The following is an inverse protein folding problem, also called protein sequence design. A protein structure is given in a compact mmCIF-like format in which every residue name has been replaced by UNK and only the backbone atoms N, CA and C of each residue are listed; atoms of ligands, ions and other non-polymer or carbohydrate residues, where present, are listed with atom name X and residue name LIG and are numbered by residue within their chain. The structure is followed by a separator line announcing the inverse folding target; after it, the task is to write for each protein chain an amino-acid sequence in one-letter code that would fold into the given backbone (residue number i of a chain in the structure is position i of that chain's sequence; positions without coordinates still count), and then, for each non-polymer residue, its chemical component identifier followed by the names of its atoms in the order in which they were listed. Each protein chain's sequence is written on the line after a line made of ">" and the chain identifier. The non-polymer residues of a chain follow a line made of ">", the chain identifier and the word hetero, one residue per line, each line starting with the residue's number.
data_IF_825093298156
#
_entry.id   IF_825093298156
#
_cell.length_a   1.000
_cell.length_b   1.000
_cell.length_c   1.000
_cell.angle_alpha   90.00
_cell.angle_beta   90.00
_cell.angle_gamma   90.00
#
_symmetry.space_group_name_H-M   'P 1'
#
loop_
_entity.id
_entity.type
_entity.pdbx_description
1 polymer ?
#
# COMPACT_ATOMS: atom_id res chain seq x y z
N UNK A 1 -8.40 7.71 5.52
CA UNK A 1 -8.22 6.76 4.66
C UNK A 1 -7.02 6.74 3.72
N UNK A 2 -7.92 7.58 2.81
CA UNK A 2 -6.94 8.03 1.35
C UNK A 2 -6.36 9.06 1.70
N UNK A 3 -6.77 10.25 2.34
CA UNK A 3 -5.86 11.38 2.91
C UNK A 3 -4.50 11.02 3.25
N UNK A 4 -4.41 9.98 4.27
CA UNK A 4 -3.87 9.26 4.89
C UNK A 4 -2.60 8.67 3.79
N UNK A 5 -2.59 7.77 2.88
CA UNK A 5 -2.26 7.40 1.55
C UNK A 5 -1.79 8.95 0.90
N UNK A 6 -2.26 9.78 0.53
CA UNK A 6 -1.65 10.85 -0.32
C UNK A 6 -0.80 11.84 0.22
N UNK A 7 -0.59 11.68 2.05
CA UNK A 7 -0.05 12.40 2.85
C UNK A 7 1.17 12.03 3.12
N UNK A 8 1.30 10.53 3.22
CA UNK A 8 2.35 9.70 3.30
C UNK A 8 2.98 10.07 1.66
N UNK A 9 2.67 9.64 0.46
CA UNK A 9 2.99 9.99 -0.89
C UNK A 9 3.99 11.39 -1.09
N UNK A 10 3.52 12.27 0.14
CA UNK A 10 3.24 13.58 -0.06
C UNK A 10 5.21 13.90 0.79
N UNK A 11 5.44 13.36 1.36
CA UNK A 11 6.47 13.16 2.35
C UNK A 11 7.43 12.67 2.26
N UNK A 12 7.22 11.00 1.09
CA UNK A 12 8.46 10.33 0.29
C UNK A 12 8.55 11.52 -0.71
N UNK A 13 7.64 12.02 -1.59
CA UNK A 13 8.27 13.03 -2.61
C UNK A 13 9.13 14.08 -1.85
N UNK A 14 9.31 14.50 -0.89
CA UNK A 14 9.82 15.52 -0.20
C UNK A 14 11.45 14.59 0.31
N UNK A 15 11.04 13.24 0.69
CA UNK A 15 12.55 12.63 0.35
C UNK A 15 13.23 12.62 -0.39
N UNK A 16 13.02 12.51 -1.42
CA UNK A 16 13.62 11.84 -2.43
C UNK A 16 13.93 14.07 -3.11
N UNK A 17 13.18 14.31 -2.98
CA UNK A 17 13.71 15.87 -3.70
C UNK A 17 14.51 16.35 -2.67
N UNK A 18 14.20 16.35 -1.50
CA UNK A 18 15.84 16.67 -0.42
C UNK A 18 16.84 15.86 -1.17
N UNK A 19 17.00 14.53 -0.90
CA UNK A 19 18.41 13.89 -1.72
C UNK A 19 18.73 14.51 -3.06
N UNK A 20 17.97 14.98 -3.95
CA UNK A 20 18.13 15.36 -5.50
C UNK A 20 18.86 16.44 -4.95
N UNK A 21 18.22 17.30 -4.78
CA UNK A 21 18.62 19.26 -4.47
C UNK A 21 19.87 19.00 -3.86
N UNK A 22 20.17 18.55 -2.66
CA UNK A 22 21.31 18.75 -1.63
C UNK A 22 22.32 17.81 -1.73
N UNK A 23 21.99 16.20 -2.06
CA UNK A 23 23.31 15.30 -1.99
C UNK A 23 23.69 14.85 -3.00
N UNK A 24 23.37 15.23 -4.10
CA UNK A 24 23.78 15.21 -5.83
C UNK A 24 22.99 13.85 -6.23
N UNK A 25 23.38 13.69 -7.82
CA UNK A 25 23.12 12.51 -8.34
C UNK A 25 23.26 10.99 -8.29
N UNK A 26 24.58 11.20 -6.98
CA UNK A 26 24.30 9.40 -6.79
C UNK A 26 23.51 9.05 -5.45
N UNK A 27 23.54 9.61 -4.82
CA UNK A 27 22.80 10.06 -3.77
C UNK A 27 21.10 9.80 -4.22
N UNK A 28 20.69 10.32 -5.10
CA UNK A 28 19.14 10.57 -5.62
C UNK A 28 19.10 8.62 -6.44
N UNK A 29 20.21 8.19 -7.15
CA UNK A 29 20.03 6.77 -6.92
C UNK A 29 20.12 5.87 -6.34
N UNK A 30 20.87 6.29 -5.32
CA UNK A 30 20.51 5.35 -4.28
C UNK A 30 19.15 5.18 -3.38
N UNK A 31 18.79 5.99 -3.39
CA UNK A 31 17.13 5.83 -2.75
C UNK A 31 16.51 5.80 -3.73
N UNK A 32 16.49 5.90 -4.92
CA UNK A 32 15.79 5.50 -5.95
C UNK A 32 16.13 3.75 -6.63
N UNK A 33 16.83 3.09 -6.53
CA UNK A 33 17.34 1.53 -6.55
C UNK A 33 17.15 0.76 -5.28
N UNK A 34 16.90 1.47 -4.06
CA UNK A 34 16.19 0.80 -3.17
C UNK A 34 14.75 0.55 -3.17
N UNK A 35 14.42 1.59 -3.60
CA UNK A 35 12.85 1.83 -3.73
C UNK A 35 11.74 0.72 -3.46
N UNK A 36 12.14 -0.38 -4.80
CA UNK A 36 11.61 -1.53 -4.74
C UNK A 36 11.41 -2.47 -3.59
N UNK A 37 12.18 -2.55 -3.24
CA UNK A 37 12.94 -3.51 -1.75
C UNK A 37 12.01 -2.72 -0.87
N UNK A 38 12.03 -1.69 -0.57
CA UNK A 38 11.36 -1.24 0.58
C UNK A 38 9.74 -1.27 0.22
N UNK A 39 9.31 -0.48 -0.68
CA UNK A 39 7.89 -0.76 -1.09
C UNK A 39 7.37 -2.63 -0.76
N UNK A 40 8.40 -3.72 -1.32
CA UNK A 40 8.03 -4.67 -1.15
C UNK A 40 7.99 -5.22 0.50
N UNK A 41 8.91 -5.08 1.24
CA UNK A 41 8.39 -4.92 2.38
C UNK A 41 7.24 -4.08 3.22
N UNK A 42 6.87 -3.35 2.87
CA UNK A 42 5.88 -1.87 3.34
C UNK A 42 4.48 -3.08 2.81
N UNK A 43 4.78 -3.17 2.15
CA UNK A 43 3.17 -4.92 1.16
C UNK A 43 3.10 -5.96 2.30
N UNK A 44 4.18 -6.06 2.46
CA UNK A 44 4.10 -7.19 3.57
C UNK A 44 3.57 -6.89 4.81
N UNK A 45 3.61 -5.63 5.34
CA UNK A 45 3.09 -5.28 7.08
C UNK A 45 1.94 -5.08 6.98
N UNK A 46 1.21 -4.13 5.16
CA UNK A 46 -0.05 -3.33 5.12
C UNK A 46 -0.92 -4.99 5.27
N UNK A 47 -0.25 -5.87 4.29
CA UNK A 47 -0.95 -6.91 4.13
C UNK A 47 -1.39 -7.60 5.95
N UNK A 48 -0.69 -8.24 6.92
CA UNK A 48 -0.57 -8.44 7.78
C UNK A 48 -1.40 -7.72 8.94
N UNK A 49 -1.19 -6.34 8.63
CA UNK A 49 -2.20 -5.06 9.35
C UNK A 49 -3.41 -5.12 9.60
N UNK A 50 -4.17 -5.76 7.80
CA UNK A 50 -4.97 -6.27 7.47
C UNK A 50 -6.00 -7.31 8.21
N UNK A 51 -5.02 -8.63 8.69
CA UNK A 51 -5.54 -9.65 8.61
C UNK A 51 -6.24 -8.77 10.64
N UNK A 52 -5.17 -8.21 11.27
CA UNK A 52 -5.65 -7.34 12.88
C UNK A 52 -6.74 -6.99 12.84
N UNK A 53 -6.65 -6.06 11.86
CA UNK A 53 -8.10 -5.07 11.44
C UNK A 53 -9.27 -5.76 11.30
N UNK A 54 -9.43 -6.82 10.26
CA UNK A 54 -10.68 -7.81 10.48
C UNK A 54 -11.26 -8.67 11.65
N UNK A 55 -9.58 -8.95 12.09
CA UNK A 55 -10.26 -10.23 13.37
C UNK A 55 -10.97 -9.08 14.57
N UNK A 56 -10.49 -8.36 14.97
CA UNK A 56 -10.38 -7.04 15.64
C UNK A 56 -11.91 -6.16 15.46
N UNK A 57 -12.10 -5.68 13.89
CA UNK A 57 -13.39 -5.69 13.99
C UNK A 57 -14.51 -6.63 13.86
N UNK A 58 -14.39 -7.85 13.95
CA UNK A 58 -15.19 -8.79 14.01
C UNK A 58 -15.49 -8.88 15.28
N UNK A 59 -14.73 -9.04 16.16
CA UNK A 59 -15.16 -8.72 17.60
C UNK A 59 -15.44 -7.89 18.24
N UNK A 60 -15.30 -6.65 18.05
CA UNK A 60 -15.73 -5.23 18.39
C UNK A 60 -17.77 -5.43 17.87
N UNK A 61 -17.39 -5.23 16.04
CA UNK A 61 -19.12 -5.89 15.78
C UNK A 61 -20.29 -7.03 16.54
N UNK A 62 -19.61 -8.10 17.05
CA UNK A 62 -19.62 -8.88 18.10
C UNK A 62 -20.38 -8.74 18.95
N UNK A 63 -19.45 -7.24 19.79
CA UNK A 63 -19.89 -6.91 21.19
C UNK A 63 -19.28 -7.86 22.23
N UNK A 64 -18.17 -8.19 21.93
CA UNK A 64 -17.18 -9.28 22.34
C UNK A 64 -15.87 -8.91 22.81
N UNK A 65 -16.15 -7.43 23.75
CA UNK A 65 -14.92 -6.71 24.08
C UNK A 65 -13.40 -6.86 24.45
N UNK A 66 -13.69 -8.28 25.52
CA UNK A 66 -12.71 -8.99 26.18
C UNK A 66 -11.99 -9.81 24.98
N UNK A 67 -12.45 -10.38 24.12
CA UNK A 67 -11.69 -10.88 23.09
C UNK A 67 -10.93 -9.88 21.90
N UNK A 68 -11.39 -8.42 21.77
CA UNK A 68 -11.17 -7.58 20.86
C UNK A 68 -9.92 -7.15 22.00
N UNK A 69 -10.18 -6.88 23.15
CA UNK A 69 -8.73 -6.29 23.71
C UNK A 69 -7.86 -7.74 23.37
N UNK A 70 -8.25 -8.94 23.62
CA UNK A 70 -6.80 -9.52 23.64
C UNK A 70 -6.34 -10.01 22.33
N UNK A 71 -7.20 -10.10 21.30
CA UNK A 71 -6.51 -10.05 20.14
C UNK A 71 -5.75 -9.27 19.25
N UNK A 72 -6.07 -7.49 20.29
CA UNK A 72 -5.37 -6.07 19.95
C UNK A 72 -4.30 -6.42 20.95
N UNK A 73 -3.98 -6.85 21.72
CA UNK A 73 -2.45 -7.30 22.52
C UNK A 73 -1.51 -8.45 22.28
N UNK A 74 -2.23 -9.44 21.41
CA UNK A 74 -1.69 -10.47 20.99
C UNK A 74 -1.36 -9.67 19.59
N UNK A 75 -2.03 -8.99 18.74
CA UNK A 75 -1.62 -8.24 17.18
C UNK A 75 -0.58 -7.09 17.66
N UNK A 76 -0.52 -5.83 18.72
CA UNK A 76 0.82 -5.67 18.70
C UNK A 76 1.69 -6.37 19.19
N UNK A 77 1.57 -7.25 19.91
CA UNK A 77 2.95 -8.47 20.22
C UNK A 77 3.33 -8.82 19.08
N UNK A 78 2.41 -9.22 17.68
CA UNK A 78 2.99 -10.00 16.49
C UNK A 78 3.33 -8.71 15.76
N UNK A 79 3.33 -7.38 15.84
CA UNK A 79 3.70 -6.27 15.33
C UNK A 79 4.93 -6.18 15.73
N UNK A 80 5.58 -6.05 16.89
CA UNK A 80 6.99 -5.84 17.56
C UNK A 80 7.71 -6.94 17.11
N UNK A 81 7.06 -8.23 17.33
CA UNK A 81 7.84 -9.58 16.98
C UNK A 81 7.92 -9.76 14.93
N UNK A 82 7.23 -9.23 14.49
CA UNK A 82 7.40 -9.00 12.69
C UNK A 82 8.49 -8.20 12.33
N UNK A 83 7.96 -7.19 13.05
CA UNK A 83 9.05 -5.96 13.15
C UNK A 83 10.95 -6.07 13.83
N UNK A 84 10.52 -7.02 14.32
CA UNK A 84 12.09 -7.18 14.82
C UNK A 84 12.86 -8.10 14.09
N UNK A 85 11.66 -9.14 13.31
CA UNK A 85 12.37 -9.83 12.29
C UNK A 85 12.68 -9.55 10.83
N UNK A 86 11.59 -8.56 10.37
CA UNK A 86 12.11 -7.90 9.62
C UNK A 86 12.92 -7.31 9.44
N UNK A 87 13.23 -6.16 10.65
CA UNK A 87 14.74 -5.23 10.30
C UNK A 87 15.94 -6.50 10.56
N UNK A 88 15.91 -7.39 11.13
CA UNK A 88 17.43 -8.06 11.58
C UNK A 88 17.81 -8.63 10.34
N UNK A 89 16.48 -9.63 9.78
CA UNK A 89 16.75 -10.34 8.28
C UNK A 89 17.34 -9.07 7.32
N UNK A 90 16.24 -7.70 7.08
CA UNK A 90 16.61 -6.96 6.39
C UNK A 90 18.40 -6.19 6.60
N UNK A 91 18.77 -6.29 7.54
CA UNK A 91 20.32 -6.06 7.70
C UNK A 91 21.03 -6.84 7.00
N UNK A 92 20.65 -8.12 7.23
CA UNK A 92 21.23 -9.29 6.52
C UNK A 92 21.52 -9.36 4.96
N UNK A 93 20.41 -9.04 4.48
CA UNK A 93 20.09 -9.39 2.91
C UNK A 93 19.89 -8.07 2.67
N UNK A 94 20.11 -6.90 2.74
CA UNK A 94 20.62 -5.84 2.42
C UNK A 94 21.57 -5.26 1.14
N UNK A 95 22.57 -5.89 1.33
CA UNK A 95 23.64 -5.59 0.30
C UNK A 95 23.78 -7.12 -1.01
N UNK A 96 23.16 -8.27 -0.36
CA UNK A 96 22.48 -9.52 -1.34
C UNK A 96 21.53 -9.10 -2.54
N UNK A 97 20.49 -8.18 -1.58
CA UNK A 97 19.98 -7.79 -2.41
C UNK A 97 20.10 -7.31 -3.66
N UNK A 98 20.87 -5.83 -3.18
CA UNK A 98 21.30 -4.65 -4.33
C UNK A 98 22.23 -5.47 -5.25
N UNK A 99 22.83 -6.09 -4.90
CA UNK A 99 23.86 -6.93 -5.88
C UNK A 99 23.03 -7.26 -6.56
N UNK A 100 22.02 -8.59 -6.06
CA UNK A 100 21.49 -9.31 -7.15
C UNK A 100 20.52 -8.13 -8.11
N UNK A 101 20.21 -7.09 -7.64
CA UNK A 101 19.58 -6.16 -8.67
C UNK A 101 20.58 -5.22 -9.48
N UNK A 102 21.49 -5.85 -10.09
CA UNK A 102 22.84 -4.96 -10.28
C UNK A 102 22.87 -3.78 -9.96
N UNK A 103 23.21 -3.00 -8.55
CA UNK A 103 23.19 -1.87 -8.42
C UNK A 103 24.83 -1.23 -8.84
N UNK A 104 24.58 -0.48 -9.15
CA UNK A 104 26.05 0.56 -10.16
C UNK A 104 27.09 0.51 -8.62
N UNK A 105 28.28 -0.04 -9.14
CA UNK A 105 29.44 -0.21 -7.62
C UNK A 105 29.43 0.93 -7.40
N UNK A 106 29.52 2.35 -7.50
CA UNK A 106 29.67 3.86 -7.49
C UNK A 106 28.36 4.19 -6.52
N UNK A 107 27.19 3.32 -6.96
CA UNK A 107 25.97 3.52 -5.64
C UNK A 107 25.80 2.63 -4.72
N UNK A 108 26.29 1.43 -4.39
CA UNK A 108 26.17 0.31 -3.87
C UNK A 108 26.71 0.83 -2.41
N UNK A 109 27.49 1.43 -2.07
CA UNK A 109 27.68 1.64 -0.52
C UNK A 109 26.49 2.27 -0.27
N UNK A 110 26.14 3.63 -0.49
CA UNK A 110 25.36 4.58 -0.48
C UNK A 110 23.83 4.03 -0.50
N UNK A 111 23.85 2.63 -1.41
CA UNK A 111 22.54 2.60 -1.21
C UNK A 111 22.46 1.15 -0.16
N UNK A 112 23.29 0.42 0.43
CA UNK A 112 23.21 -0.50 1.43
C UNK A 112 23.27 0.46 2.61
N UNK A 113 24.07 1.56 3.11
CA UNK A 113 23.49 2.33 3.93
C UNK A 113 21.99 2.83 4.07
N UNK A 114 21.89 3.48 2.95
CA UNK A 114 19.98 4.21 3.01
C UNK A 114 19.51 3.00 3.46
N UNK A 115 19.41 1.58 3.22
CA UNK A 115 18.03 0.66 3.21
C UNK A 115 18.59 -0.23 4.52
N UNK A 116 19.80 -0.06 5.11
CA UNK A 116 19.95 -0.66 6.11
C UNK A 116 19.09 -0.03 7.28
N UNK A 117 19.52 1.93 7.25
CA UNK A 117 18.66 2.52 8.47
C UNK A 117 17.03 2.37 7.88
N UNK A 118 16.92 2.30 6.64
CA UNK A 118 15.39 1.70 6.31
C UNK A 118 14.99 0.49 7.16
N UNK A 119 15.51 -0.55 7.42
CA UNK A 119 15.12 -1.62 7.43
C UNK A 119 15.40 -1.95 9.12
N UNK A 120 15.81 -0.92 10.07
CA UNK A 120 15.40 -0.37 11.47
C UNK A 120 14.36 0.08 11.61
N UNK A 121 13.90 1.24 10.40
CA UNK A 121 12.67 2.42 10.62
C UNK A 121 11.58 1.04 10.54
N UNK A 122 11.70 0.37 9.71
CA UNK A 122 10.57 -0.73 9.46
C UNK A 122 10.13 -1.11 10.65
N UNK A 123 11.04 -1.75 11.74
CA UNK A 123 10.62 -1.74 12.91
C UNK A 123 9.20 -1.18 13.50
N UNK A 124 9.38 0.04 13.60
CA UNK A 124 8.50 0.80 13.92
C UNK A 124 7.42 1.33 13.08
N UNK A 125 7.27 1.35 11.74
CA UNK A 125 6.55 1.40 10.48
C UNK A 125 5.83 0.08 10.64
N UNK A 126 6.23 -1.21 11.13
CA UNK A 126 5.02 -1.74 11.13
C UNK A 126 4.36 -1.78 12.52
N UNK A 127 4.40 -1.26 13.65
CA UNK A 127 3.83 -1.55 15.06
C UNK A 127 2.77 -0.01 14.29
N UNK A 128 3.57 0.91 13.62
CA UNK A 128 1.79 2.08 13.42
C UNK A 128 1.17 1.63 12.46
N UNK A 129 1.82 0.67 11.60
CA UNK A 129 0.38 -0.44 10.85
C UNK A 129 -0.51 -1.10 11.20
N UNK A 130 0.18 -1.70 12.72
CA UNK A 130 -1.18 -2.62 13.52
C UNK A 130 -1.84 -1.57 14.33
N UNK A 131 -1.10 -0.47 15.21
CA UNK A 131 -2.13 0.24 15.73
C UNK A 131 -2.98 1.22 15.15
N UNK A 132 -2.34 1.90 13.91
CA UNK A 132 -3.98 2.31 12.78
C UNK A 132 -4.60 1.11 12.56
N UNK A 133 -4.59 0.31 11.91
CA UNK A 133 -5.12 -0.68 11.67
C UNK A 133 -6.26 -1.22 13.06
N UNK A 134 -5.87 -1.42 14.41
CA UNK A 134 -6.27 -0.99 15.23
C UNK A 134 -7.66 -0.42 15.62
N UNK A 135 -6.86 1.39 15.32
CA UNK A 135 -7.67 2.29 15.53
C UNK A 135 -8.96 2.24 14.39
N UNK A 136 -8.60 1.98 13.67
CA UNK A 136 -9.29 1.83 12.37
C UNK A 136 -10.95 0.69 12.28
N UNK A 137 -10.19 -0.19 12.98
CA UNK A 137 -11.08 -0.99 13.33
C UNK A 137 -12.47 -0.97 14.21
N UNK A 138 -11.98 -0.04 15.26
CA UNK A 138 -13.03 1.20 16.02
C UNK A 138 -13.68 1.49 15.63
N UNK A 139 -13.52 2.19 14.14
CA UNK A 139 -14.05 3.41 13.18
C UNK A 139 -13.30 4.19 13.39
N UNK A 140 -12.07 4.53 13.79
CA UNK A 140 -11.37 6.25 14.24
C UNK A 140 -10.25 6.04 13.03
N UNK A 141 -10.54 7.04 12.33
CA UNK A 141 -9.43 7.15 10.72
C UNK A 141 -8.66 8.50 11.24
N UNK A 142 -9.31 9.18 12.22
CA UNK A 142 -8.61 10.93 12.32
C UNK A 142 -7.74 10.72 12.98
N UNK A 143 -7.22 10.28 14.12
CA UNK A 143 -6.20 9.88 14.68
C UNK A 143 -4.82 9.30 14.26
N UNK A 144 -5.15 8.63 13.55
CA UNK A 144 -4.16 8.01 12.75
C UNK A 144 -3.65 8.78 11.61
N UNK A 145 -4.21 9.48 10.83
CA UNK A 145 -4.03 10.92 9.95
C UNK A 145 -3.37 11.94 10.45
N UNK A 146 -3.94 12.47 12.13
CA UNK A 146 -3.50 13.52 12.94
C UNK A 146 -1.34 13.22 12.95
N UNK A 147 -1.78 12.10 13.38
CA UNK A 147 -0.18 11.02 14.33
C UNK A 147 0.91 11.63 13.07
N UNK A 148 0.23 10.98 11.82
CA UNK A 148 0.77 11.06 10.14
C UNK A 148 1.86 12.45 10.12
N UNK A 149 0.49 13.46 10.35
CA UNK A 149 1.05 14.79 9.73
C UNK A 149 2.33 15.34 10.44
N UNK A 150 1.81 14.89 12.19
CA UNK A 150 2.87 15.60 12.83
C UNK A 150 4.44 14.93 12.80
N UNK A 151 4.16 13.73 12.33
CA UNK A 151 5.67 12.73 12.30
C UNK A 151 6.12 13.28 10.96
N UNK A 152 5.21 12.92 9.95
CA UNK A 152 5.68 13.41 8.74
C UNK A 152 5.97 15.51 8.51
N UNK A 153 5.53 16.05 9.59
CA UNK A 153 6.21 17.79 9.34
C UNK A 153 7.60 17.52 9.93
N UNK A 154 7.68 16.20 11.36
CA UNK A 154 9.07 16.34 11.91
C UNK A 154 9.70 15.42 10.53
N UNK A 155 9.71 14.91 9.89
CA UNK A 155 10.34 13.91 8.67
C UNK A 155 11.02 14.97 7.83
N UNK A 156 10.13 15.98 7.51
CA UNK A 156 10.75 17.49 6.79
C UNK A 156 11.75 17.89 7.05
N UNK A 157 11.22 18.37 8.32
CA UNK A 157 11.98 19.52 9.37
C UNK A 157 13.49 18.96 9.46
N UNK A 158 13.63 17.36 9.96
CA UNK A 158 14.57 16.57 10.30
C UNK A 158 15.47 16.52 8.91
N UNK A 159 14.84 15.81 7.96
CA UNK A 159 15.48 16.12 6.53
C UNK A 159 16.37 17.07 6.39
N UNK A 160 15.94 18.39 6.37
CA UNK A 160 16.24 19.37 6.03
C UNK A 160 17.47 19.43 6.92
N UNK A 161 17.63 19.44 8.38
CA UNK A 161 18.41 19.50 9.11
C UNK A 161 20.05 18.37 9.06
N UNK A 162 19.06 17.22 8.94
CA UNK A 162 20.14 16.11 8.64
C UNK A 162 20.91 16.04 7.58
N UNK A 163 20.47 16.65 6.19
CA UNK A 163 21.07 16.65 5.37
C UNK A 163 21.65 18.15 5.05
N UNK A 164 21.11 19.15 4.99
CA UNK A 164 21.73 20.52 4.84
C UNK A 164 23.20 21.00 6.18
N UNK A 165 22.85 20.93 7.40
CA UNK A 165 23.38 21.43 8.41
C UNK A 165 24.11 20.11 8.73
N UNK A 166 23.89 18.44 9.00
CA UNK A 166 24.79 17.67 9.89
C UNK A 166 25.21 16.41 8.14
N UNK A 167 25.01 17.02 7.08
CA UNK A 167 25.50 16.54 5.61
C UNK A 167 25.54 15.27 5.44
N UNK A 168 24.57 14.46 6.50
CA UNK A 168 24.40 12.82 6.53
C UNK A 168 23.92 12.49 5.28
N UNK A 169 23.87 13.20 4.37
CA UNK A 169 23.86 12.60 2.81
C UNK A 169 22.03 11.71 2.98
N UNK A 170 22.37 10.64 2.00
CA UNK A 170 21.44 9.42 1.97
C UNK A 170 20.93 8.64 3.81
N UNK A 171 21.92 8.51 4.66
CA UNK A 171 21.67 8.26 6.41
C UNK A 171 20.79 9.06 6.83
N UNK A 172 21.10 10.44 6.61
CA UNK A 172 20.11 11.50 6.77
C UNK A 172 18.65 11.44 6.73
N UNK A 173 18.43 11.46 5.51
CA UNK A 173 16.83 10.83 4.85
C UNK A 173 16.37 9.78 5.45
N UNK A 174 17.33 8.64 5.55
CA UNK A 174 16.63 7.46 6.50
C UNK A 174 16.46 7.87 7.60
N UNK A 175 17.18 8.01 9.02
CA UNK A 175 16.82 8.28 9.65
C UNK A 175 15.95 9.18 10.33
N UNK A 176 15.63 10.65 9.06
CA UNK A 176 14.75 11.57 9.90
C UNK A 176 13.65 10.33 9.62
N UNK A 177 13.03 9.54 8.61
CA UNK A 177 11.97 8.85 8.08
C UNK A 177 12.37 8.00 9.28
N UNK A 178 13.24 6.98 9.81
CA UNK A 178 13.13 6.48 10.81
C UNK A 178 12.61 6.87 12.47
N UNK A 179 13.10 8.12 12.54
CA UNK A 179 12.44 8.80 13.77
C UNK A 179 11.03 9.45 13.59
N UNK A 180 10.54 9.83 12.42
CA UNK A 180 8.99 9.72 11.92
C UNK A 180 8.44 8.73 12.60
N UNK A 181 8.98 7.84 11.79
CA UNK A 181 8.02 6.62 12.01
C UNK A 181 7.83 5.78 13.60
N UNK A 182 8.96 5.88 14.17
CA UNK A 182 8.80 6.11 15.79
C UNK A 182 8.55 6.75 16.18
N UNK A 183 8.05 8.38 15.79
CA UNK A 183 7.37 8.99 16.77
C UNK A 183 5.80 8.79 16.40
N UNK A 184 5.17 8.10 14.93
CA UNK A 184 3.98 8.39 14.71
C UNK A 184 3.59 6.57 15.47
N UNK A 185 4.49 5.53 15.59
CA UNK A 185 4.01 4.59 16.34
C UNK A 185 4.07 5.02 17.79
N UNK A 186 5.08 5.92 18.37
CA UNK A 186 4.53 6.32 19.93
C UNK A 186 3.72 6.79 20.21
N UNK A 187 2.90 7.96 19.28
CA UNK A 187 1.88 8.73 19.40
C UNK A 187 0.57 7.66 19.27
N UNK A 188 0.13 6.95 18.46
CA UNK A 188 -0.41 6.09 18.50
C UNK A 188 -0.77 5.24 19.28
N UNK A 189 0.37 4.73 19.87
CA UNK A 189 0.34 3.51 21.31
C UNK A 189 0.11 4.74 22.51
N UNK A 190 0.41 5.48 22.61
CA UNK A 190 -0.21 6.83 23.74
C UNK A 190 -1.53 7.24 23.40
N UNK A 191 -1.98 7.00 22.52
CA UNK A 191 -3.50 7.16 22.12
C UNK A 191 -3.83 6.09 22.68
N UNK A 192 -3.76 5.00 22.27
CA UNK A 192 -4.02 3.77 22.21
C UNK A 192 -4.18 3.40 24.14
N UNK A 193 -3.39 3.72 24.77
CA UNK A 193 -2.90 3.81 26.39
C UNK A 193 -4.00 4.45 26.79
N UNK A 194 -4.70 5.40 26.66
CA UNK A 194 -5.18 6.16 27.38
C UNK A 194 -6.70 6.18 26.80
N UNK A 195 -7.28 5.11 25.49
CA UNK A 195 -8.35 4.56 25.12
C UNK A 195 -9.57 4.30 26.66
N UNK A 196 -10.57 3.82 26.26
CA UNK A 196 -11.39 3.35 27.51
C UNK A 196 -12.10 2.15 26.29
N UNK A 197 -12.44 1.10 27.56
CA UNK A 197 -13.09 -0.03 27.02
C UNK A 197 -12.31 -1.05 25.87
N UNK A 198 -12.89 -1.57 25.10
CA UNK A 198 -12.12 -2.74 23.85
C UNK A 198 -10.76 -2.49 23.56
N UNK A 199 -10.31 -1.19 23.29
CA UNK A 199 -9.47 -0.70 22.22
C UNK A 199 -8.21 -0.33 23.24
N UNK A 200 -8.37 -0.10 24.62
CA UNK A 200 -7.72 0.35 25.42
C UNK A 200 -6.33 -0.66 25.88
N UNK A 201 -5.03 -0.18 25.13
CA UNK A 201 -3.94 -1.16 25.32
C UNK A 201 -3.26 -1.02 26.78
N UNK A 202 -3.05 -2.15 27.42
CA UNK A 202 -2.08 -2.00 29.13
C UNK A 202 -0.70 -2.92 28.66
N UNK A 203 0.67 -2.17 29.02
CA UNK A 203 1.25 -3.00 28.65
C UNK A 203 1.84 -4.43 29.68
N UNK A 204 0.69 -4.70 31.03
CA UNK A 204 0.70 -5.62 32.10
C UNK A 204 -0.06 -6.61 31.23
N UNK A 205 -0.47 -6.40 30.03
CA UNK A 205 -1.68 -6.78 29.51
C UNK A 205 -0.83 -8.15 28.03
N UNK A 206 -0.05 -7.43 27.42
CA UNK A 206 0.44 -7.68 26.40
C UNK A 206 0.70 -9.34 26.46
N UNK A 207 0.68 -10.19 25.83
CA UNK A 207 0.51 -11.13 25.65
C UNK A 207 0.11 -11.78 23.98
N UNK A 208 1.12 -12.99 23.76
CA UNK A 208 0.37 -13.77 22.44
C UNK A 208 -0.06 -14.77 22.62
N UNK A 209 -0.97 -14.31 21.86
CA UNK A 209 -2.89 -16.24 22.06
C UNK A 209 -2.39 -16.51 20.99
N UNK A 210 -2.11 -17.60 20.58
CA UNK A 210 -1.78 -18.58 19.07
C UNK A 210 -2.97 -18.62 18.49
N UNK A 211 -4.69 -18.44 19.33
CA UNK A 211 -5.85 -18.36 18.67
C UNK A 211 -6.22 -17.20 17.64
N UNK A 212 -5.57 -16.11 18.46
CA UNK A 212 -5.79 -14.50 17.80
C UNK A 212 -5.10 -14.58 16.47
N UNK A 213 -3.32 -14.80 16.69
CA UNK A 213 -2.09 -15.54 15.77
C UNK A 213 -2.94 -15.93 14.33
N UNK A 214 -3.18 -16.62 14.57
CA UNK A 214 -3.45 -17.74 13.39
C UNK A 214 -4.57 -17.50 12.91
N UNK A 215 -5.46 -16.58 13.53
CA UNK A 215 -7.33 -15.81 12.58
C UNK A 215 -5.96 -14.48 12.13
N UNK A 216 -5.14 -14.04 12.76
CA UNK A 216 -4.72 -13.07 11.70
C UNK A 216 -3.60 -13.54 10.61
N UNK A 217 -2.97 -14.17 11.11
CA UNK A 217 -1.82 -14.50 10.25
C UNK A 217 -2.92 -15.06 8.87
N UNK A 218 -3.76 -16.16 9.29
CA UNK A 218 -4.62 -16.54 7.82
C UNK A 218 -5.28 -15.64 7.04
N UNK A 219 -5.59 -13.96 7.54
CA UNK A 219 -5.84 -13.37 6.51
C UNK A 219 -4.94 -12.13 5.91
N UNK A 220 -4.03 -12.15 6.91
CA UNK A 220 -2.81 -11.93 6.71
C UNK A 220 -1.99 -11.94 5.61
N UNK A 221 -1.83 -13.14 6.12
CA UNK A 221 -0.36 -13.45 4.99
C UNK A 221 -1.22 -13.65 3.18
N UNK A 222 -2.54 -14.10 3.18
CA UNK A 222 -2.67 -14.26 1.92
C UNK A 222 -2.87 -12.58 1.02
N UNK A 223 -2.56 -11.40 2.13
CA UNK A 223 -2.98 -9.95 1.44
C UNK A 223 -1.48 -9.83 1.40
N UNK A 224 -1.14 -10.22 2.10
CA UNK A 224 0.68 -9.62 1.64
C UNK A 224 0.85 -10.76 0.49
N UNK A 225 0.85 -11.92 0.28
CA UNK A 225 1.01 -12.56 -0.69
C UNK A 225 0.48 -11.56 -2.10
N UNK A 226 -0.41 -11.87 -2.06
CA UNK A 226 -1.17 -11.07 -3.44
C UNK A 226 -0.45 -9.17 -3.46
N UNK A 227 -0.28 -8.83 -2.57
CA UNK A 227 0.36 -7.55 -2.61
C UNK A 227 1.61 -7.52 -3.14
N UNK A 228 2.69 -8.35 -2.91
CA UNK A 228 4.16 -8.81 -3.15
C UNK A 228 3.96 -9.15 -4.45
N UNK A 229 2.72 -9.98 -5.09
CA UNK A 229 2.91 -10.53 -6.69
C UNK A 229 2.63 -9.40 -7.45
N UNK A 230 1.88 -8.37 -6.93
CA UNK A 230 1.18 -7.26 -7.71
C UNK A 230 2.14 -6.43 -7.93
N UNK A 231 3.48 -6.33 -6.54
CA UNK A 231 4.29 -5.19 -6.65
C UNK A 231 5.62 -5.87 -7.72
N UNK A 232 5.30 -7.29 -8.09
CA UNK A 232 6.46 -8.07 -9.00
C UNK A 232 6.01 -7.54 -10.55
N UNK A 233 4.83 -8.00 -10.73
CA UNK A 233 3.99 -8.02 -11.62
C UNK A 233 4.32 -6.55 -12.24
N UNK A 234 3.63 -5.85 -11.73
CA UNK A 234 4.21 -3.76 -12.51
C UNK A 234 5.78 -3.80 -12.78
N UNK A 235 6.94 -4.68 -11.36
CA UNK A 235 8.02 -4.12 -12.03
C UNK A 235 8.47 -4.60 -13.67
N UNK A 236 8.07 -5.99 -13.68
CA UNK A 236 7.87 -6.59 -15.22
C UNK A 236 7.16 -6.07 -16.25
N UNK A 237 5.77 -5.10 -15.87
CA UNK A 237 5.58 -4.09 -17.00
C UNK A 237 6.74 -3.18 -17.43
N UNK A 238 7.15 -2.60 -16.30
CA UNK A 238 7.92 -1.59 -15.94
C UNK A 238 9.57 -1.96 -16.87
N UNK A 239 9.74 -3.22 -16.77
CA UNK A 239 10.89 -3.32 -17.58
C UNK A 239 10.73 -3.59 -19.47
N UNK A 240 9.46 -4.01 -19.57
CA UNK A 240 8.88 -3.79 -20.96
C UNK A 240 8.21 -2.30 -21.42
N UNK A 241 8.22 -1.27 -20.60
CA UNK A 241 8.18 -0.42 -20.68
C UNK A 241 9.49 0.89 -21.19
N UNK A 242 10.60 0.40 -20.40
CA UNK A 242 12.03 0.26 -20.31
C UNK A 242 12.81 -0.14 -21.52
N UNK A 243 12.04 -1.17 -22.06
CA UNK A 243 12.82 -1.25 -23.76
C UNK A 243 12.61 -0.53 -24.73
N UNK A 244 11.48 0.40 -24.42
CA UNK A 244 10.67 1.26 -25.75
C UNK A 244 11.59 2.31 -26.22
N UNK A 245 12.68 2.64 -24.72
CA UNK A 245 13.38 3.88 -25.33
C UNK A 245 12.62 5.13 -24.21
N UNK A 246 13.75 6.03 -24.07
CA UNK A 246 13.69 6.89 -22.77
C UNK A 246 12.80 8.16 -22.26
N UNK A 247 12.13 8.79 -23.79
CA UNK A 247 11.05 9.49 -23.93
C UNK A 247 9.87 8.54 -23.37
N UNK A 248 9.65 7.52 -23.60
CA UNK A 248 8.57 6.41 -23.04
C UNK A 248 8.60 6.46 -21.83
N UNK A 249 9.97 5.75 -21.32
CA UNK A 249 9.79 5.81 -19.88
C UNK A 249 9.60 7.38 -18.99
N UNK A 250 10.15 8.06 -19.74
CA UNK A 250 9.49 9.27 -19.09
C UNK A 250 8.46 9.79 -19.19
N UNK A 251 7.46 9.89 -19.89
CA UNK A 251 6.23 9.95 -19.81
C UNK A 251 5.31 9.28 -18.99
N UNK A 252 5.97 7.91 -18.63
CA UNK A 252 5.33 6.89 -18.17
C UNK A 252 5.06 7.31 -16.48
N UNK A 253 6.68 7.72 -16.66
CA UNK A 253 6.88 8.32 -14.52
C UNK A 253 5.39 9.62 -14.81
N UNK A 254 5.49 10.62 -15.25
CA UNK A 254 4.79 11.61 -15.39
C UNK A 254 3.40 10.49 -15.43
N UNK A 255 2.85 9.88 -16.22
CA UNK A 255 1.67 9.27 -16.11
C UNK A 255 1.46 8.74 -14.47
N UNK A 256 2.41 7.93 -14.21
CA UNK A 256 2.42 6.91 -13.13
C UNK A 256 1.86 8.23 -12.04
N UNK A 257 2.16 9.03 -11.73
CA UNK A 257 1.74 10.00 -10.65
C UNK A 257 0.87 10.62 -10.13
N UNK A 258 -0.70 10.30 -11.64
CA UNK A 258 -2.00 10.69 -11.28
C UNK A 258 -2.48 9.80 -11.09
N UNK A 259 -2.10 8.53 -11.43
CA UNK A 259 -2.43 6.80 -11.75
C UNK A 259 -2.33 6.59 -9.95
N UNK A 260 -1.30 6.82 -9.08
CA UNK A 260 -1.00 6.81 -7.69
C UNK A 260 -2.01 7.52 -6.81
N UNK A 261 -2.16 8.65 -7.71
CA UNK A 261 -3.21 9.26 -7.04
C UNK A 261 -4.78 8.93 -6.97
N UNK A 262 -5.14 8.63 -7.96
CA UNK A 262 -6.35 7.79 -7.96
C UNK A 262 -6.40 6.53 -7.52
N UNK A 263 -5.17 5.64 -6.97
CA UNK A 263 -5.09 4.55 -6.13
C UNK A 263 -5.21 4.84 -5.18
N UNK A 264 -4.82 5.61 -4.65
CA UNK A 264 -4.81 5.92 -3.14
C UNK A 264 -6.49 6.13 -2.72
N UNK A 265 -7.03 6.79 -3.64
CA UNK A 265 -8.55 6.92 -3.24
C UNK A 265 -9.17 5.61 -3.35
N UNK A 266 -8.97 4.81 -4.33
CA UNK A 266 -9.55 3.45 -4.11
C UNK A 266 -9.42 2.24 -3.46
N UNK A 267 -7.85 2.75 -2.57
CA UNK A 267 -7.17 1.68 -1.11
C UNK A 267 -8.08 2.35 0.34
N UNK A 268 -8.49 3.91 -0.01
CA UNK A 268 -9.40 4.31 0.97
C UNK A 268 -10.75 3.43 1.21
N UNK A 269 -11.46 3.07 0.36
CA UNK A 269 -12.69 2.60 0.18
C UNK A 269 -12.17 1.15 0.35
N UNK A 270 -11.28 0.66 -0.41
CA UNK A 270 -11.04 -0.72 -0.05
C UNK A 270 -10.89 -0.91 1.63
N UNK A 271 -10.02 -0.43 2.13
CA UNK A 271 -9.84 -0.21 3.66
C UNK A 271 -11.19 -0.10 4.66
N UNK A 272 -12.28 0.76 4.25
CA UNK A 272 -13.58 1.11 4.60
C UNK A 272 -14.17 -0.28 4.84
N UNK A 273 -14.66 -0.94 3.13
CA UNK A 273 -14.98 -1.92 3.13
C UNK A 273 -14.73 -3.38 3.85
N UNK A 274 -13.50 -3.37 4.04
CA UNK A 274 -12.67 -4.28 5.03
C UNK A 274 -13.37 -4.29 6.35
N UNK A 275 -13.57 -3.44 7.03
CA UNK A 275 -13.65 -2.78 8.10
C UNK A 275 -15.14 -2.70 8.38
N UNK A 276 -15.87 -1.98 7.49
CA UNK A 276 -17.29 -2.22 8.04
C UNK A 276 -18.17 -3.24 7.80
N UNK A 277 -17.18 -4.23 6.70
CA UNK A 277 -18.12 -5.62 6.51
C UNK A 277 -17.84 -6.16 7.56
N UNK A 278 -16.31 -6.90 8.05
CA UNK A 278 -16.03 -7.24 9.38
C UNK A 278 -16.36 -6.73 10.82
N UNK A 279 -17.01 -5.85 10.69
CA UNK A 279 -17.66 -5.50 11.71
C UNK A 279 -19.15 -5.72 11.41
N UNK A 280 -20.17 -5.67 10.74
CA UNK A 280 -21.73 -5.81 10.44
C UNK A 280 -21.49 -7.58 10.27
N UNK A 281 -20.28 -8.33 10.12
CA UNK A 281 -20.24 -10.03 10.08
C UNK A 281 -20.49 -9.89 11.26
N UNK A 282 -19.21 -9.56 11.86
CA UNK A 282 -19.44 -10.17 13.46
C UNK A 282 -20.85 -9.61 13.97
N UNK A 283 -21.22 -8.45 14.54
CA UNK A 283 -22.72 -8.13 14.54
C UNK A 283 -24.00 -9.01 14.30
N UNK A 284 -23.63 -9.95 13.15
CA UNK A 284 -24.40 -10.77 12.50
C UNK A 284 -25.30 -10.40 11.43
N UNK A 285 -25.29 -8.73 11.36
CA UNK A 285 -25.97 -7.75 10.29
C UNK A 285 -25.79 -7.93 9.21
N UNK A 286 -26.35 -8.92 8.24
CA UNK A 286 -25.65 -9.33 6.47
C UNK A 286 -26.36 -8.37 5.75
N UNK A 287 -27.54 -7.57 5.82
CA UNK A 287 -28.20 -7.06 5.09
C UNK A 287 -27.39 -5.60 5.39
N UNK A 288 -26.43 -5.24 6.56
CA UNK A 288 -26.11 -4.16 6.60
C UNK A 288 -24.42 -4.55 5.64
N UNK A 289 -23.92 -5.56 5.88
CA UNK A 289 -22.77 -5.98 5.15
C UNK A 289 -23.18 -5.61 3.55
N UNK A 290 -24.13 -6.02 2.94
CA UNK A 290 -24.09 -5.97 1.74
C UNK A 290 -24.70 -4.50 1.48
N UNK A 291 -25.20 -3.61 1.82
CA UNK A 291 -25.46 -2.05 1.89
C UNK A 291 -23.80 -1.08 2.10
N UNK A 292 -23.51 -1.89 2.73
CA UNK A 292 -21.58 -1.06 3.59
C UNK A 292 -21.09 -1.22 2.09
N UNK A 293 -21.08 -2.58 1.35
CA UNK A 293 -20.31 -3.06 0.06
C UNK A 293 -20.81 -1.92 -1.20
N UNK A 294 -22.36 -1.75 -1.16
CA UNK A 294 -22.60 -0.72 -2.35
C UNK A 294 -22.50 0.40 -2.18
N UNK A 295 -22.71 0.93 -1.27
CA UNK A 295 -22.38 2.41 -0.87
C UNK A 295 -20.10 2.24 -1.08
N UNK A 296 -19.86 1.26 -0.41
CA UNK A 296 -18.19 1.69 -1.00
C UNK A 296 -18.06 1.70 -2.24
N UNK A 297 -18.83 1.10 -3.24
CA UNK A 297 -18.79 0.67 -4.71
C UNK A 297 -19.34 2.08 -5.37
N UNK A 298 -20.50 2.27 -4.84
CA UNK A 298 -20.97 3.37 -5.30
C UNK A 298 -20.25 4.71 -5.40
N UNK A 299 -19.92 5.13 -4.05
CA UNK A 299 -18.93 6.35 -3.60
C UNK A 299 -17.52 6.26 -4.55
N UNK A 300 -17.23 4.88 -4.41
CA UNK A 300 -15.70 5.12 -4.65
C UNK A 300 -15.63 5.23 -6.30
N UNK A 301 -17.03 4.43 -6.64
CA UNK A 301 -16.92 5.01 -8.29
C UNK A 301 -16.86 6.19 -8.59
N UNK A 302 -18.47 6.76 -8.22
CA UNK A 302 -18.76 8.58 -8.39
C UNK A 302 -17.02 9.12 -8.19
N UNK A 303 -16.08 9.19 -6.81
CA UNK A 303 -14.81 9.72 -6.47
C UNK A 303 -13.82 9.38 -7.38
N UNK A 304 -13.62 7.97 -7.98
CA UNK A 304 -12.68 7.75 -8.69
C UNK A 304 -12.74 8.14 -9.96
N UNK A 305 -14.28 7.93 -10.26
CA UNK A 305 -14.52 8.15 -12.00
C UNK A 305 -14.17 9.49 -12.32
N UNK A 306 -14.32 10.31 -11.36
CA UNK A 306 -14.66 11.90 -11.08
C UNK A 306 -13.28 12.43 -11.40
N UNK A 307 -12.54 12.26 -10.42
CA UNK A 307 -10.86 12.27 -10.30
C UNK A 307 -9.96 11.79 -11.40
N UNK A 308 -10.61 10.50 -11.96
CA UNK A 308 -10.25 9.58 -13.40
C UNK A 308 -10.83 10.76 -14.24
N UNK A 309 -11.84 11.15 -14.38
CA UNK A 309 -12.06 12.67 -15.72
C UNK A 309 -11.78 13.76 -15.64
N UNK A 310 -11.48 14.04 -14.62
CA UNK A 310 -10.15 15.19 -14.67
C UNK A 310 -9.60 14.99 -14.73
N UNK A 311 -8.49 14.51 -14.40
CA UNK A 311 -6.94 13.74 -14.95
C UNK A 311 -7.56 13.61 -16.07
N UNK A 312 -8.17 12.84 -16.74
CA UNK A 312 -7.92 12.66 -18.66
C UNK A 312 -8.21 14.02 -19.30
N UNK A 313 -9.53 14.63 -18.78
CA UNK A 313 -9.36 16.30 -19.62
C UNK A 313 -8.16 17.00 -19.84
N UNK A 314 -7.81 17.08 -18.34
CA UNK A 314 -6.90 18.25 -18.20
C UNK A 314 -5.50 17.88 -18.22
N UNK A 315 -5.50 16.71 -19.01
CA UNK A 315 -4.15 16.10 -19.07
C UNK A 315 -3.04 16.51 -19.86
N UNK A 316 -3.28 17.07 -20.62
CA UNK A 316 -1.98 18.18 -21.60
C UNK A 316 -1.48 19.16 -20.30
N UNK A 317 -2.46 19.59 -19.85
CA UNK A 317 -1.85 21.00 -18.80
C UNK A 317 -1.27 20.27 -17.38
N UNK A 318 -1.61 18.91 -16.95
CA UNK A 318 -1.46 18.13 -15.59
C UNK A 318 0.62 17.44 -15.82
N UNK A 319 0.36 16.84 -17.31
CA UNK A 319 1.42 16.63 -18.21
C UNK A 319 2.78 17.46 -18.30
N UNK A 320 2.09 18.66 -18.46
CA UNK A 320 2.88 19.39 -18.83
C UNK A 320 3.73 20.77 -17.49
N UNK A 321 2.97 20.08 -16.54
CA UNK A 321 3.66 20.83 -15.30
C UNK A 321 5.08 19.81 -14.97
N UNK A 322 5.11 18.94 -15.77
CA UNK A 322 6.51 17.94 -15.49
C UNK A 322 7.08 17.80 -16.33
N UNK A 323 6.77 18.23 -17.54
CA UNK A 323 8.01 18.32 -18.42
C UNK A 323 7.23 19.29 -19.66
N UNK A 324 8.46 20.10 -20.54
CA UNK A 324 8.71 21.37 -21.65
C UNK A 324 7.90 20.44 -22.46
N UNK A 325 8.51 19.05 -22.97
CA UNK A 325 8.82 18.39 -24.03
C UNK A 325 7.46 18.10 -24.19
N UNK A 326 7.05 18.43 -25.62
CA UNK A 326 5.49 17.88 -26.43
C UNK A 326 5.11 16.63 -26.76
N UNK A 327 6.83 16.04 -26.85
CA UNK A 327 6.73 14.33 -27.61
C UNK A 327 6.20 13.90 -26.34
N UNK A 328 6.90 13.79 -24.92
CA UNK A 328 6.68 13.00 -23.97
C UNK A 328 5.26 13.52 -23.27
N UNK A 329 4.59 14.92 -23.22
CA UNK A 329 3.54 15.43 -23.04
C UNK A 329 2.62 14.20 -24.19
N UNK A 330 2.48 13.78 -24.86
CA UNK A 330 1.87 13.19 -25.51
C UNK A 330 1.62 12.16 -25.53
N UNK A 331 2.66 11.46 -24.99
CA UNK A 331 2.84 9.94 -24.78
C UNK A 331 2.12 9.94 -23.36
N UNK A 332 2.36 10.70 -22.77
CA UNK A 332 1.89 10.42 -20.97
C UNK A 332 0.13 10.66 -21.09
N UNK A 333 -0.13 11.45 -21.97
CA UNK A 333 -1.49 11.41 -22.37
C UNK A 333 -2.47 10.29 -22.59
N UNK A 334 -1.38 9.30 -23.65
CA UNK A 334 -1.85 8.07 -24.07
C UNK A 334 -1.78 7.65 -22.67
N UNK A 335 -1.18 7.37 -22.12
CA UNK A 335 -1.11 6.66 -20.88
C UNK A 335 -2.17 6.95 -19.86
N UNK A 336 -2.23 8.20 -19.43
CA UNK A 336 -3.43 8.94 -18.53
C UNK A 336 -4.81 8.46 -19.14
N UNK A 337 -4.66 8.82 -20.52
CA UNK A 337 -6.55 8.24 -21.30
C UNK A 337 -6.50 6.73 -21.35
N UNK A 338 -5.16 5.87 -21.30
CA UNK A 338 -5.63 4.04 -21.28
C UNK A 338 -5.90 3.63 -19.75
N UNK A 339 -5.01 3.76 -19.24
CA UNK A 339 -4.89 3.46 -18.12
C UNK A 339 -5.98 3.97 -16.64
N UNK A 340 -5.81 6.04 -16.56
CA UNK A 340 -6.72 6.67 -15.16
C UNK A 340 -7.91 5.99 -16.06
N UNK A 341 -8.34 6.21 -17.14
CA UNK A 341 -10.25 5.43 -17.19
C UNK A 341 -10.34 4.61 -17.15
N UNK A 342 -9.41 3.44 -16.71
CA UNK A 342 -10.17 2.24 -16.28
C UNK A 342 -10.03 1.99 -14.62
N UNK A 343 -9.46 2.70 -13.76
CA UNK A 343 -9.22 3.08 -12.88
C UNK A 343 -10.30 2.59 -12.12
N UNK A 344 -11.97 2.84 -12.46
CA UNK A 344 -13.12 2.23 -11.33
C UNK A 344 -13.08 0.55 -11.75
N UNK A 345 -12.25 0.09 -12.70
CA UNK A 345 -12.50 -1.72 -12.89
C UNK A 345 -11.78 -2.07 -11.59
N UNK A 346 -9.80 -1.34 -11.69
CA UNK A 346 -8.94 -1.43 -10.60
C UNK A 346 -10.19 -1.38 -9.06
N UNK A 347 -10.34 -0.31 -9.02
CA UNK A 347 -11.72 0.15 -7.54
C UNK A 347 -12.44 -1.48 -7.03
N UNK A 348 -13.11 -1.94 -8.44
CA UNK A 348 -14.37 -2.95 -8.04
C UNK A 348 -13.20 -4.06 -7.48
N UNK A 349 -12.26 -4.51 -7.94
CA UNK A 349 -11.12 -5.54 -7.43
C UNK A 349 -10.72 -5.24 -6.60
N UNK A 350 -10.27 -4.43 -5.89
CA UNK A 350 -10.33 -3.66 -4.53
C UNK A 350 -10.77 -3.70 -3.34
N UNK A 351 -12.11 -2.97 -3.56
CA UNK A 351 -13.32 -3.08 -2.49
C UNK A 351 -14.20 -4.63 -2.47
N UNK A 352 -14.07 -5.49 -3.33
CA UNK A 352 -14.49 -6.60 -3.46
C UNK A 352 -13.56 -7.45 -3.09
N UNK A 353 -12.27 -7.41 -3.67
CA UNK A 353 -11.67 -8.16 -2.40
C UNK A 353 -11.27 -8.01 -1.21
N UNK A 354 -11.37 -6.72 -0.63
CA UNK A 354 -11.65 -6.61 0.68
C UNK A 354 -12.52 -6.89 1.78
N UNK A 355 -13.79 -6.55 1.15
CA UNK A 355 -15.04 -7.37 1.44
C UNK A 355 -14.95 -8.92 1.45
N UNK A 356 -14.25 -9.61 0.80
CA UNK A 356 -14.01 -11.22 0.63
C UNK A 356 -13.11 -11.38 1.94
N UNK A 357 -12.46 -10.51 2.21
CA UNK A 357 -10.92 -10.61 3.55
C UNK A 357 -12.77 -9.95 4.74
N UNK A 358 -13.03 -9.45 4.77
CA UNK A 358 -13.83 -8.77 5.37
C UNK A 358 -14.75 -10.18 5.95
N UNK A 359 -15.10 -11.00 5.09
CA UNK A 359 -16.05 -12.14 5.41
C UNK A 359 -15.65 -13.30 5.65
N UNK A 360 -14.01 -13.10 5.56
CA UNK A 360 -12.97 -14.37 6.22
C UNK A 360 -12.93 -15.35 5.06
N UNK A 361 -12.79 -14.71 4.00
CA UNK A 361 -12.50 -15.76 2.56
C UNK A 361 -11.01 -15.24 1.73
N UNK A 362 -9.95 -14.72 2.84
CA UNK A 362 -9.03 -13.80 1.83
C UNK A 362 -8.37 -14.42 0.63
N UNK A 363 -8.50 -15.96 0.60
CA UNK A 363 -7.80 -16.86 0.02
C UNK A 363 -8.08 -16.61 -1.73
N UNK A 364 -9.61 -16.57 -1.86
CA UNK A 364 -10.72 -16.22 -2.85
C UNK A 364 -9.98 -15.40 -3.58
N UNK A 365 -9.58 -14.28 -3.06
CA UNK A 365 -9.64 -12.53 -3.71
C UNK A 365 -8.18 -12.98 -3.79
N UNK A 366 -7.22 -13.68 -3.01
CA UNK A 366 -5.71 -13.78 -3.33
C UNK A 366 -5.32 -14.37 -4.79
N UNK A 367 -6.63 -15.61 -4.64
CA UNK A 367 -5.67 -16.62 -5.83
C UNK A 367 -6.35 -15.92 -6.89
N UNK A 368 -7.73 -15.36 -7.21
CA UNK A 368 -8.43 -15.05 -8.55
C UNK A 368 -7.25 -13.89 -8.44
N UNK A 369 -7.42 -12.93 -7.96
CA UNK A 369 -5.87 -11.64 -8.24
C UNK A 369 -4.24 -12.31 -8.98
N UNK A 370 -3.12 -13.06 -8.32
CA UNK A 370 -2.61 -14.03 -8.97
C UNK A 370 -3.16 -14.78 -10.21
N UNK A 371 -4.04 -15.60 -10.19
CA UNK A 371 -4.27 -15.94 -11.69
C UNK A 371 -4.32 -14.61 -13.14
N UNK A 372 -5.66 -13.97 -12.48
CA UNK A 372 -6.04 -13.22 -13.71
C UNK A 372 -4.77 -11.74 -13.56
N UNK A 373 -5.11 -11.24 -12.32
CA UNK A 373 -3.73 -9.85 -12.81
C UNK A 373 -2.48 -10.52 -13.21
N UNK A 374 -1.57 -11.19 -12.31
CA UNK A 374 -0.14 -11.70 -12.27
C UNK A 374 -0.15 -12.61 -13.45
N UNK A 375 -0.55 -13.71 -13.38
CA UNK A 375 0.12 -14.57 -14.78
C UNK A 375 -0.39 -14.11 -15.68
N UNK A 376 -1.81 -13.26 -15.93
CA UNK A 376 -2.34 -13.30 -17.49
C UNK A 376 -1.72 -11.45 -17.60
N UNK A 377 -0.75 -11.13 -16.62
CA UNK A 377 0.15 -9.93 -17.45
C UNK A 377 2.01 -10.16 -18.23
N UNK A 378 1.91 -11.03 -16.88
CA UNK A 378 3.14 -11.98 -17.16
C UNK A 378 2.67 -12.58 -18.75
N UNK A 379 1.81 -13.57 -18.87
CA UNK A 379 1.66 -14.34 -20.31
C UNK A 379 1.55 -13.37 -21.25
N UNK A 380 0.85 -12.47 -21.11
CA UNK A 380 0.64 -10.95 -22.25
C UNK A 380 2.18 -10.39 -22.59
N UNK A 381 2.58 -10.27 -21.74
CA UNK A 381 4.35 -9.64 -21.83
C UNK A 381 5.26 -10.10 -22.96
N UNK A 382 4.90 -11.97 -22.63
CA UNK A 382 5.73 -12.44 -23.17
C UNK A 382 5.36 -13.63 -24.29
N UNK A 383 3.82 -13.29 -24.61
CA UNK A 383 3.21 -13.16 -25.88
C UNK A 383 3.02 -12.14 -26.67
N UNK A 384 1.78 -11.53 -26.54
CA UNK A 384 1.16 -9.97 -26.72
C UNK A 384 2.50 -9.20 -27.18
N UNK A 385 3.24 -8.87 -26.18
CA UNK A 385 4.12 -7.79 -26.20
C UNK A 385 5.17 -8.15 -26.90
N UNK A 386 5.67 -9.46 -26.86
CA UNK A 386 6.91 -9.86 -27.54
C UNK A 386 6.70 -9.70 -29.52
N UNK A 387 5.46 -9.84 -29.67
CA UNK A 387 5.14 -9.82 -31.13
C UNK A 387 4.46 -8.14 -31.51
N UNK A 388 4.08 -7.62 -30.44
CA UNK A 388 3.86 -6.37 -30.91
C UNK A 388 4.29 -5.17 -29.96
N UNK A 389 5.41 -5.10 -30.31
CA UNK A 389 6.37 -3.84 -29.18
C UNK A 389 6.28 -3.03 -29.56
N UNK A 390 4.80 -1.98 -29.12
CA UNK A 390 4.52 -0.86 -29.13
C UNK A 390 3.88 -0.58 -27.51
N UNK A 391 3.90 0.79 -27.30
CA UNK A 391 3.35 1.27 -26.13
C UNK A 391 2.29 1.14 -25.38
N UNK A 392 1.52 0.70 -26.50
CA UNK A 392 -0.12 0.60 -26.33
C UNK A 392 -0.03 -0.93 -25.94
N UNK A 393 0.23 -1.67 -27.03
CA UNK A 393 0.24 -3.01 -26.19
C UNK A 393 0.76 -3.30 -24.99
N UNK A 394 1.58 -2.50 -24.33
CA UNK A 394 1.67 -3.10 -22.85
C UNK A 394 1.14 -2.14 -22.04
N UNK A 395 0.58 -1.06 -22.44
CA UNK A 395 -0.89 -0.46 -21.51
C UNK A 395 -1.92 -1.08 -21.07
N UNK A 396 -2.40 -1.66 -23.22
CA UNK A 396 -3.73 -2.42 -22.88
C UNK A 396 -4.04 -3.53 -21.95
N UNK A 397 -2.72 -4.37 -21.17
CA UNK A 397 -2.97 -5.31 -20.25
C UNK A 397 -3.31 -4.90 -19.15
N UNK A 398 -3.55 -3.83 -18.57
CA UNK A 398 -4.21 -3.31 -17.67
C UNK A 398 -6.09 -2.98 -17.66
N UNK A 399 -6.74 -2.83 -18.40
CA UNK A 399 -7.53 -2.68 -18.53
C UNK A 399 -8.00 -4.34 -18.90
N UNK A 400 -7.37 -4.98 -19.49
CA UNK A 400 -7.74 -6.16 -19.87
C UNK A 400 -7.17 -7.32 -18.70
N UNK A 401 -6.98 -7.38 -17.41
CA UNK A 401 -6.34 -8.25 -16.83
C UNK A 401 -7.67 -7.55 -15.66
N UNK A 402 -7.96 -6.31 -15.62
CA UNK A 402 -8.59 -6.02 -14.53
C UNK A 402 -10.02 -6.37 -14.77
N UNK A 403 -10.42 -6.06 -15.93
CA UNK A 403 -11.43 -6.55 -16.68
C UNK A 403 -11.60 -7.82 -16.36
N UNK A 404 -11.01 -9.22 -16.54
CA UNK A 404 -11.19 -10.58 -16.32
C UNK A 404 -11.22 -10.87 -14.38
N UNK A 405 -10.16 -9.90 -13.96
CA UNK A 405 -10.15 -10.32 -12.51
C UNK A 405 -11.47 -9.85 -11.49
N UNK A 406 -11.87 -8.40 -11.94
CA UNK A 406 -12.98 -8.00 -11.31
C UNK A 406 -13.91 -8.90 -11.58
N UNK A 407 -14.55 -9.08 -12.65
CA UNK A 407 -15.83 -10.39 -13.66
C UNK A 407 -15.63 -11.07 -12.46
N UNK A 408 -14.19 -12.20 -12.59
CA UNK A 408 -14.27 -13.70 -11.43
C UNK A 408 -14.03 -13.11 -9.84
N UNK A 409 -13.61 -11.60 -9.43
CA UNK A 409 -14.07 -11.35 -8.21
C UNK A 409 -15.42 -11.14 -7.51
N UNK A 410 -16.45 -10.60 -8.44
CA UNK A 410 -17.86 -10.11 -8.62
C UNK A 410 -18.31 -11.15 -8.08
N UNK A 411 -17.76 -12.60 -8.95
CA UNK A 411 -18.99 -13.97 -9.27
C UNK A 411 -18.34 -14.61 -7.81
N UNK A 412 -16.89 -14.87 -7.26
CA UNK A 412 -16.80 -15.15 -6.57
C UNK A 412 -17.50 -14.50 -5.02
N UNK A 413 -17.30 -13.33 -5.04
CA UNK A 413 -18.47 -12.25 -4.03
C UNK A 413 -20.03 -12.95 -3.92
N UNK A 414 -20.48 -13.01 -4.98
CA UNK A 414 -21.78 -13.41 -5.24
C UNK A 414 -22.33 -14.50 -4.70
N UNK A 415 -20.99 -15.67 -5.19
CA UNK A 415 -20.87 -17.04 -4.96
C UNK A 415 -20.87 -17.17 -2.89
N UNK A 416 -20.04 -16.32 -2.71
CA UNK A 416 -19.65 -16.53 -0.98
C UNK A 416 -21.18 -15.32 -0.76
N UNK A 417 -21.75 -14.49 -1.19
CA UNK A 417 -22.56 -13.83 -0.27
C UNK A 417 -24.18 -14.94 -0.27
N UNK A 418 -24.11 -15.71 -1.23
CA UNK A 418 -25.32 -16.53 -1.20
C UNK A 418 -25.24 -17.23 -0.19
N UNK A 419 -24.06 -17.91 -0.23
CA UNK A 419 -23.74 -18.76 1.04
C UNK A 419 -23.59 -18.66 2.77
N UNK A 420 -23.30 -17.18 2.67
CA UNK A 420 -22.86 -16.28 3.86
C UNK A 420 -23.90 -15.07 4.58
N UNK A 421 -24.06 -14.92 3.22
CA UNK A 421 -25.24 -13.46 3.80
C UNK A 421 -26.83 -14.03 3.85
N UNK A 422 -27.14 -14.77 3.26
CA UNK A 422 -28.97 -15.19 2.43
C UNK A 422 -29.45 -16.46 3.03
N UNK A 423 -29.02 -16.85 4.63
CA UNK A 423 -28.80 -18.01 4.45
C UNK A 423 -30.36 -17.13 5.83
#
# INVERSE_FOLDING_TARGET
>A
MAATSIIQQLFNSCDVATVGQFSGSHSLAAVGSTAPITNLFITIFVGFSVGANVIISRFLGAQREDRANQAIHTALVLSVITGFIVSVIGEIIARPLLEMMSTPTEVLPLAVLYLRVCFIGMFFLTIYNFESAILRAGGDTKRPLYCLIISGTINVVLNLVFVILFKLDVAGVALATTIADATSACLLFRILSKEEGALQVRLDRMKIEWIYTKEILIIGIPAAIQGMLFNISNIIIQSAINSLGADIVAASTVAMNFEMYTYFLITGFAQAAITFTSQNYGAKNYKRCVQSIRWCMLLGALFTGSVSALFIIFSPVLAGIFTSDPAVVKIACIRISIVVAFQVINMTIEIMSGALRGLGNPMISTVLCIVFTCALRLAWIFIVFARIHTFESVLVVYPVSWAVTASSIVIAYLVVKKKKLIM
#
